data_IF_310622490501
#
_entry.id   IF_310622490501
#
_cell.length_a   1.000
_cell.length_b   1.000
_cell.length_c   1.000
_cell.angle_alpha   90.00
_cell.angle_beta   90.00
_cell.angle_gamma   90.00
#
_symmetry.space_group_name_H-M   'P 1'
#
loop_
_entity.id
_entity.type
_entity.pdbx_description
1 polymer ?
#
# COMPACT_ATOMS: atom_id res chain seq x y z
N UNK A 1 13.80 0.93 0.32
CA UNK A 1 12.47 0.56 0.37
C UNK A 1 11.66 2.14 0.15
N UNK A 2 11.73 2.67 1.28
CA UNK A 2 10.86 4.06 1.31
C UNK A 2 11.29 4.98 0.07
N UNK A 3 12.68 5.23 -0.14
CA UNK A 3 12.93 5.88 -1.70
C UNK A 3 12.08 5.31 -3.04
N UNK A 4 12.06 3.96 -3.04
CA UNK A 4 11.67 3.08 -4.43
C UNK A 4 9.76 4.00 -4.14
N UNK A 5 9.32 3.48 -3.09
CA UNK A 5 8.05 4.24 -2.68
C UNK A 5 7.74 5.14 -3.11
N UNK A 6 8.61 6.32 -2.65
CA UNK A 6 8.27 7.42 -3.25
C UNK A 6 8.27 7.56 -4.66
N UNK A 7 9.21 7.17 -5.41
CA UNK A 7 9.69 7.29 -6.63
C UNK A 7 8.35 6.71 -7.54
N UNK A 8 7.45 5.40 -7.16
CA UNK A 8 6.46 5.32 -7.83
C UNK A 8 5.61 5.75 -7.35
N UNK A 9 4.92 6.34 -6.01
CA UNK A 9 4.00 7.23 -5.69
C UNK A 9 4.28 8.23 -6.92
N UNK A 10 4.84 9.59 -6.52
CA UNK A 10 5.97 10.39 -7.80
C UNK A 10 4.89 10.22 -9.19
N UNK A 11 5.51 9.11 -9.81
CA UNK A 11 5.47 8.22 -10.86
C UNK A 11 3.74 8.09 -11.31
N UNK A 12 3.37 7.44 -10.49
CA UNK A 12 1.60 6.95 -10.71
C UNK A 12 0.58 8.33 -10.92
N UNK A 13 1.01 9.39 -9.38
CA UNK A 13 0.38 10.60 -9.52
C UNK A 13 0.24 11.84 -10.58
N UNK A 14 1.73 11.69 -10.64
CA UNK A 14 2.18 12.80 -11.79
C UNK A 14 1.90 12.41 -13.16
N UNK A 15 2.81 11.05 -13.83
CA UNK A 15 3.28 11.40 -15.13
C UNK A 15 1.84 10.13 -15.52
N UNK A 16 1.26 9.19 -14.52
CA UNK A 16 0.24 8.53 -15.10
C UNK A 16 -1.15 8.93 -14.66
N UNK A 17 -1.30 10.19 -14.03
CA UNK A 17 -2.39 10.75 -13.34
C UNK A 17 -3.68 10.00 -12.73
N UNK A 18 -3.16 8.88 -12.18
CA UNK A 18 -3.85 8.43 -11.15
C UNK A 18 -4.31 9.19 -10.01
N UNK A 19 -5.59 8.92 -9.39
CA UNK A 19 -5.92 8.94 -8.63
C UNK A 19 -5.71 8.58 -6.84
N UNK A 20 -5.57 7.42 -7.44
CA UNK A 20 -5.42 5.84 -6.28
C UNK A 20 -4.48 5.07 -6.21
N UNK A 21 -3.44 4.89 -5.03
CA UNK A 21 -2.43 3.42 -4.79
C UNK A 21 -3.30 2.64 -3.87
N UNK A 22 -3.07 1.23 -4.27
CA UNK A 22 -3.25 0.64 -3.18
C UNK A 22 -1.92 -0.62 -2.94
N UNK A 23 -1.88 -1.09 -1.50
CA UNK A 23 -1.09 -2.05 -0.97
C UNK A 23 -1.40 -3.32 0.11
N UNK A 24 -1.91 -4.56 -0.91
CA UNK A 24 -2.44 -5.11 0.38
C UNK A 24 -1.20 -5.94 0.96
N UNK A 25 -1.23 -6.46 2.35
CA UNK A 25 -0.43 -6.52 2.93
C UNK A 25 -0.80 -7.61 3.72
N UNK A 26 -0.02 -8.53 4.06
CA UNK A 26 -0.28 -9.65 5.01
C UNK A 26 0.47 -9.01 6.33
N UNK A 27 -1.04 -9.32 7.30
CA UNK A 27 -0.61 -8.69 8.54
C UNK A 27 0.53 -8.96 9.60
N UNK A 28 1.28 -9.89 9.25
CA UNK A 28 2.64 -10.36 9.67
C UNK A 28 3.75 -9.62 9.18
N UNK A 29 3.49 -8.85 8.54
CA UNK A 29 4.74 -8.39 7.36
C UNK A 29 5.07 -6.50 8.04
N UNK A 30 5.09 -6.43 9.20
CA UNK A 30 5.66 -5.71 10.13
C UNK A 30 6.44 -4.85 9.09
N UNK A 31 7.33 -4.98 8.81
CA UNK A 31 8.02 -4.06 7.80
C UNK A 31 7.40 -3.34 6.61
N UNK A 32 6.38 -4.05 5.79
CA UNK A 32 5.60 -3.23 4.75
C UNK A 32 4.51 -2.34 5.62
N UNK A 33 4.17 -3.07 6.74
CA UNK A 33 2.70 -2.03 7.32
C UNK A 33 4.05 -0.65 7.46
N UNK A 34 4.67 -0.71 8.37
CA UNK A 34 5.82 0.43 8.95
C UNK A 34 5.96 1.10 7.51
N UNK A 35 6.62 0.68 6.47
CA UNK A 35 6.39 1.69 4.99
C UNK A 35 5.51 2.13 4.79
N UNK A 36 4.50 1.42 4.81
CA UNK A 36 3.36 1.95 3.89
C UNK A 36 2.42 2.91 4.75
N UNK A 37 2.23 2.86 6.07
CA UNK A 37 2.40 4.00 7.27
C UNK A 37 3.02 5.49 6.68
N UNK A 38 4.46 5.22 7.16
CA UNK A 38 5.34 6.30 6.75
C UNK A 38 5.95 7.14 5.36
N UNK A 39 4.97 6.11 4.59
CA UNK A 39 4.45 6.51 2.72
C UNK A 39 3.21 7.22 2.96
N UNK A 40 2.57 7.64 4.22
CA UNK A 40 1.20 8.24 4.38
C UNK A 40 -0.19 7.60 4.03
N UNK A 41 0.14 6.20 3.55
CA UNK A 41 -0.91 5.04 3.24
C UNK A 41 -2.13 4.95 4.66
N UNK A 42 -3.31 4.89 4.35
CA UNK A 42 -4.71 5.03 5.40
C UNK A 42 -5.03 3.36 5.33
N UNK A 43 -5.48 2.92 6.18
CA UNK A 43 -5.52 1.40 6.93
C UNK A 43 -7.13 1.47 6.69
N UNK A 44 -7.38 1.05 5.32
CA UNK A 44 -8.99 1.25 5.18
C UNK A 44 -9.70 -0.52 5.47
N UNK A 45 -9.26 -1.41 5.68
CA UNK A 45 -9.58 -2.62 5.88
C UNK A 45 -9.13 -3.89 6.14
N UNK A 46 -9.60 -5.02 5.71
CA UNK A 46 -9.18 -6.57 6.23
C UNK A 46 -9.75 -7.01 5.05
N UNK A 47 -8.75 -8.08 4.07
CA UNK A 47 -9.85 -9.07 3.37
C UNK A 47 -9.16 -10.50 4.20
N UNK A 48 -9.96 -11.05 4.84
CA UNK A 48 -9.63 -12.75 5.47
C UNK A 48 -9.64 -13.68 4.10
N UNK A 49 -8.42 -14.66 4.15
CA UNK A 49 -8.36 -15.04 2.68
C UNK A 49 -8.07 -14.55 1.21
N UNK A 50 -7.66 -13.86 0.98
CA UNK A 50 -7.37 -12.77 -0.19
C UNK A 50 -6.84 -12.99 -1.04
N UNK A 51 -5.39 -13.66 -0.81
CA UNK A 51 -4.48 -14.26 -1.87
C UNK A 51 -3.60 -15.60 -1.06
N UNK A 52 -3.60 -16.75 -2.40
CA UNK A 52 -3.01 -17.84 -2.21
C UNK A 52 -1.65 -17.86 -2.31
N UNK A 53 -1.03 -18.03 -1.11
CA UNK A 53 0.90 -17.93 -0.93
C UNK A 53 1.30 -19.39 -0.44
N UNK A 54 2.33 -19.75 -1.18
CA UNK A 54 2.47 -21.04 -0.56
C UNK A 54 1.62 -21.62 -0.84
N UNK A 55 0.75 -21.99 -0.94
CA UNK A 55 -0.71 -23.42 -1.52
C UNK A 55 -1.60 -22.78 -0.30
N UNK A 56 -1.73 -21.47 0.49
CA UNK A 56 -2.37 -20.94 2.03
C UNK A 56 -3.02 -19.76 1.46
N UNK A 57 -4.01 -19.78 1.67
CA UNK A 57 -5.38 -18.70 1.85
C UNK A 57 -4.60 -17.67 2.83
N UNK A 58 -4.08 -16.75 2.23
CA UNK A 58 -3.40 -15.60 3.47
C UNK A 58 -4.16 -14.32 3.84
N UNK A 59 -4.39 -13.57 5.05
CA UNK A 59 -5.11 -12.57 5.02
C UNK A 59 -4.16 -10.98 4.62
N UNK A 60 -4.94 -10.10 4.56
CA UNK A 60 -4.11 -9.17 4.44
C UNK A 60 -4.67 -7.62 4.32
N UNK A 61 -3.99 -6.75 5.41
CA UNK A 61 -4.91 -5.50 5.19
C UNK A 61 -5.06 -4.53 4.05
N UNK A 62 -5.72 -3.67 3.80
CA UNK A 62 -6.14 -3.38 2.68
C UNK A 62 -5.57 -1.52 2.92
N UNK A 63 -4.57 -1.29 2.14
CA UNK A 63 -4.18 0.58 2.56
C UNK A 63 -4.12 1.16 1.13
N UNK A 64 -4.50 3.06 1.45
CA UNK A 64 -4.50 2.90 0.15
C UNK A 64 -4.26 4.91 0.61
N UNK A 65 -3.18 5.28 -0.43
CA UNK A 65 -2.90 6.27 -0.63
C UNK A 65 -3.08 7.11 -1.54
N UNK A 66 -4.24 8.27 -1.84
CA UNK A 66 -4.65 9.06 -2.64
C UNK A 66 -4.17 10.58 -3.11
N UNK A 67 -4.27 10.99 -4.27
CA UNK A 67 -3.63 11.91 -4.54
C UNK A 67 -4.13 13.40 -4.05
N UNK A 68 -5.04 13.37 -3.33
CA UNK A 68 -5.88 14.74 -2.24
C UNK A 68 -5.10 14.58 -1.04
N UNK A 69 -4.06 13.81 -0.85
CA UNK A 69 -3.91 13.62 0.65
C UNK A 69 -1.93 13.26 0.14
N UNK A 70 -1.72 13.98 -0.82
CA UNK A 70 -0.33 14.44 -1.01
C UNK A 70 0.36 15.28 0.11
N UNK A 71 1.36 14.62 1.20
CA UNK A 71 2.19 16.17 1.61
C UNK A 71 2.57 16.50 0.67
N UNK A 72 2.31 18.58 1.01
CA UNK A 72 3.29 19.59 -0.05
C UNK A 72 4.53 19.44 0.07
#
# INVERSE_FOLDING_TARGET
MSEGLRLVARHAFGKLGLHRLEANIQPGNRASIRLVRRGGFSREGFSPRYLKIFGRWRDHERWALTADRRPT
#
